data_IF_227478715493
#
_entry.id   IF_227478715493
#
_cell.length_a   1.000
_cell.length_b   1.000
_cell.length_c   1.000
_cell.angle_alpha   90.00
_cell.angle_beta   90.00
_cell.angle_gamma   90.00
#
_symmetry.space_group_name_H-M   'P 1'
#
loop_
_entity.id
_entity.type
_entity.pdbx_description
1 polymer ?
#
# COMPACT_ATOMS: atom_id res chain seq x y z
N UNK A 1 15.70 1.39 -0.74
CA UNK A 1 15.99 0.90 -1.99
C UNK A 1 14.75 -0.32 -2.19
N UNK A 2 14.13 0.20 -3.49
CA UNK A 2 12.74 -0.21 -4.05
C UNK A 2 13.19 -2.18 -4.24
N UNK A 3 12.47 -2.75 -3.94
CA UNK A 3 13.03 -4.10 -4.03
C UNK A 3 11.16 -4.66 -4.53
N UNK A 4 11.29 -5.69 -5.03
CA UNK A 4 9.99 -6.51 -5.44
C UNK A 4 10.28 -8.00 -4.62
N UNK A 5 9.69 -8.78 -3.72
CA UNK A 5 9.28 -9.54 -3.01
C UNK A 5 8.47 -10.36 -3.27
N UNK A 6 8.61 -11.89 -3.17
CA UNK A 6 7.67 -12.92 -3.99
C UNK A 6 7.49 -13.86 -2.29
N UNK A 7 5.92 -13.93 -2.04
CA UNK A 7 5.74 -14.00 -0.83
C UNK A 7 4.76 -15.88 -1.39
N UNK A 8 4.99 -16.15 -2.42
CA UNK A 8 4.37 -17.50 -2.56
C UNK A 8 2.91 -17.00 -2.73
N UNK A 9 2.42 -16.15 -2.70
CA UNK A 9 0.69 -15.63 -2.88
C UNK A 9 0.53 -14.24 -4.20
N UNK A 10 2.00 -13.65 -4.31
CA UNK A 10 1.90 -12.80 -5.80
C UNK A 10 3.32 -11.61 -5.35
N UNK A 11 3.28 -11.36 -6.38
CA UNK A 11 4.14 -10.06 -6.18
C UNK A 11 4.33 -9.17 -5.06
N UNK A 12 5.04 -8.90 -4.39
CA UNK A 12 4.71 -7.19 -3.68
C UNK A 12 5.83 -6.43 -3.70
N UNK A 13 5.39 -5.64 -3.69
CA UNK A 13 6.29 -4.45 -4.01
C UNK A 13 6.65 -4.13 -3.03
N UNK A 14 7.75 -3.42 -2.78
CA UNK A 14 8.61 -3.03 -1.07
C UNK A 14 9.44 -2.09 -1.19
N UNK A 15 9.07 -0.46 -0.53
CA UNK A 15 10.09 0.38 -0.58
C UNK A 15 9.64 1.20 0.64
N UNK A 16 10.89 0.58 1.25
CA UNK A 16 10.83 1.05 2.87
C UNK A 16 12.36 1.29 3.38
N UNK A 17 12.67 2.18 3.87
CA UNK A 17 14.07 2.38 4.83
C UNK A 17 13.90 2.39 6.58
N UNK A 18 12.25 3.06 6.78
CA UNK A 18 12.11 2.81 7.95
C UNK A 18 10.72 1.91 8.63
N UNK A 19 10.79 0.79 8.96
CA UNK A 19 9.49 0.04 8.98
C UNK A 19 8.26 0.24 9.86
N UNK A 20 8.96 1.48 10.77
CA UNK A 20 7.78 2.12 11.79
C UNK A 20 6.80 3.18 10.99
N UNK A 21 7.34 3.45 9.56
CA UNK A 21 6.96 4.62 8.87
C UNK A 21 5.74 4.05 7.58
N UNK A 22 5.92 2.68 7.79
CA UNK A 22 5.66 1.78 6.21
C UNK A 22 4.07 1.78 6.30
N UNK A 23 3.18 1.50 5.58
CA UNK A 23 1.72 1.24 5.67
C UNK A 23 1.70 0.05 4.58
N UNK A 24 0.76 -0.78 4.74
CA UNK A 24 0.85 -1.84 3.71
C UNK A 24 -0.81 -1.96 3.21
N UNK A 25 -1.10 -1.93 1.45
CA UNK A 25 -2.15 -1.94 1.08
C UNK A 25 -2.18 -3.39 -0.17
N UNK A 26 -3.07 -3.98 0.42
CA UNK A 26 -3.44 -4.99 -0.24
C UNK A 26 -4.74 -5.03 -1.63
N UNK A 27 -4.02 -5.39 -2.78
CA UNK A 27 -4.86 -5.20 -4.08
C UNK A 27 -5.70 -5.87 -4.32
N UNK A 28 -6.49 -5.78 -4.87
CA UNK A 28 -7.44 -6.96 -5.35
C UNK A 28 -7.72 -7.28 -7.11
N UNK A 29 -7.09 -8.20 -7.59
CA UNK A 29 -6.76 -8.27 -8.70
C UNK A 29 -5.89 -7.38 -10.00
N UNK A 30 -4.73 -7.35 -8.60
CA UNK A 30 -3.41 -6.83 -9.82
C UNK A 30 -2.39 -7.51 -9.40
N UNK A 31 -1.38 -7.12 -10.88
CA UNK A 31 0.02 -7.82 -10.79
C UNK A 31 0.89 -8.10 -9.41
N UNK A 32 0.57 -7.04 -8.37
CA UNK A 32 0.99 -7.00 -7.18
C UNK A 32 0.03 -7.01 -6.44
N UNK A 33 -0.37 -8.39 -5.42
CA UNK A 33 -0.68 -8.95 -4.33
C UNK A 33 -1.40 -7.38 -2.87
N UNK A 34 0.50 -7.02 -2.76
CA UNK A 34 0.55 -6.41 -1.55
C UNK A 34 1.55 -5.30 -2.40
N UNK A 35 1.47 -4.06 -1.66
CA UNK A 35 2.19 -2.66 -2.05
C UNK A 35 2.71 -2.14 0.03
N UNK A 36 3.74 -2.26 -0.21
CA UNK A 36 4.35 -2.05 1.03
C UNK A 36 5.10 -0.72 0.88
N UNK A 37 4.85 0.09 0.77
CA UNK A 37 5.40 2.21 1.31
C UNK A 37 6.07 2.67 2.18
N UNK A 38 6.57 3.33 2.39
CA UNK A 38 7.29 4.39 3.31
C UNK A 38 6.63 5.75 3.24
N UNK A 39 5.66 6.10 4.19
CA UNK A 39 5.26 7.49 4.53
C UNK A 39 5.29 8.24 5.40
N UNK A 40 5.76 9.67 5.23
CA UNK A 40 5.81 10.36 6.48
C UNK A 40 4.89 10.50 7.77
N UNK A 41 3.71 10.23 7.44
CA UNK A 41 2.78 9.64 8.55
C UNK A 41 1.81 8.95 8.16
N UNK A 42 1.83 7.96 8.83
CA UNK A 42 0.97 6.51 8.50
C UNK A 42 -0.48 6.71 8.51
N UNK A 43 -1.01 7.14 9.45
CA UNK A 43 -1.88 7.24 10.19
C UNK A 43 -2.74 8.28 8.80
N UNK A 44 -2.21 9.39 8.75
CA UNK A 44 -2.81 10.77 7.85
C UNK A 44 -3.01 9.96 6.53
N UNK A 45 -1.51 9.07 6.05
CA UNK A 45 -1.84 8.45 4.45
C UNK A 45 -2.88 7.51 4.76
N UNK A 46 -3.29 6.85 5.87
CA UNK A 46 -4.48 5.32 5.43
C UNK A 46 -5.48 6.45 5.38
N UNK A 47 -5.28 7.50 5.85
CA UNK A 47 -7.20 7.62 5.73
C UNK A 47 -7.30 8.89 4.43
N UNK A 48 -6.14 9.38 4.13
CA UNK A 48 -6.05 10.38 2.31
C UNK A 48 -6.96 8.68 1.46
N UNK A 49 -5.96 7.42 2.05
CA UNK A 49 -6.23 6.76 1.03
C UNK A 49 -7.77 6.33 1.14
N UNK A 50 -7.98 6.08 2.32
CA UNK A 50 -9.81 5.78 2.24
C UNK A 50 -10.68 6.21 2.19
N UNK A 51 -10.59 7.68 2.34
CA UNK A 51 -11.56 8.92 1.56
C UNK A 51 -11.36 8.38 -0.14
N UNK A 52 -9.96 8.37 -0.96
CA UNK A 52 -9.43 8.66 -2.43
C UNK A 52 -10.33 7.00 -3.00
N UNK A 53 -10.27 6.23 -1.84
CA UNK A 53 -11.20 4.96 -2.36
C UNK A 53 -12.77 4.66 -1.94
N UNK A 54 -13.28 5.50 -1.00
CA UNK A 54 -14.32 5.48 -0.96
C UNK A 54 -15.17 5.41 -2.23
N UNK A 55 -16.10 4.81 -2.09
CA UNK A 55 -17.40 5.01 -3.58
C UNK A 55 -17.47 6.37 -3.57
N UNK A 56 -17.48 6.73 -4.58
CA UNK A 56 -17.63 8.00 -4.94
C UNK A 56 -19.62 8.24 -5.01
N UNK A 57 -20.33 9.07 -4.02
CA UNK A 57 -21.31 8.93 -3.86
C UNK A 57 -21.60 9.64 -5.31
N UNK A 58 -21.48 8.92 -6.22
CA UNK A 58 -22.30 9.44 -7.75
C UNK A 58 -23.72 9.90 -7.92
N UNK A 59 -24.02 10.92 -7.60
CA UNK A 59 -25.11 11.78 -7.14
C UNK A 59 -25.25 11.82 -9.12
#
# INVERSE_FOLDING_TARGET
>A
VAGTYYDGKGCVFWDVHHAENAIEITLRDERFSRLVVEVEDPAAAVAMLRDAIAPRAQG
#
